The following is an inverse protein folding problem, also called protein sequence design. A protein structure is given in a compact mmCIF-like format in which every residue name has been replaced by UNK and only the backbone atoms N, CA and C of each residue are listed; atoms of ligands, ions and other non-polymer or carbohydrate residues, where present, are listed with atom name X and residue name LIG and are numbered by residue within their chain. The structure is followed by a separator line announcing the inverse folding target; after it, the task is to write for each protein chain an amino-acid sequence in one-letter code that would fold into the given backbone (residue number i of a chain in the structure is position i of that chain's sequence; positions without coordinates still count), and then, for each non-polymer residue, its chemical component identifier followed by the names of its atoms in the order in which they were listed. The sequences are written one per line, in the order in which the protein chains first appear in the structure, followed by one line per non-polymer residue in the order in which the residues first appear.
data_IF_738178745844
#
_entry.id   IF_738178745844
#
_cell.length_a   1.000
_cell.length_b   1.000
_cell.length_c   1.000
_cell.angle_alpha   90.00
_cell.angle_beta   90.00
_cell.angle_gamma   90.00
#
_symmetry.space_group_name_H-M   'P 1'
#
loop_
_entity.id
_entity.type
_entity.pdbx_description
1 polymer ?
#
# COMPACT_ATOMS: atom_id res chain seq x y z
N UNK A 1 53.56 -30.35 43.05
CA UNK A 1 52.78 -30.87 41.87
C UNK A 1 51.76 -31.89 42.52
N UNK A 2 50.24 -31.83 42.92
CA UNK A 2 49.17 -31.40 41.86
C UNK A 2 48.27 -30.71 42.39
N UNK A 3 47.74 -29.84 41.24
CA UNK A 3 46.51 -28.98 40.83
C UNK A 3 45.83 -30.26 40.66
N UNK A 4 44.34 -30.76 40.98
CA UNK A 4 43.21 -31.18 40.48
C UNK A 4 42.03 -30.24 41.55
N UNK A 5 41.22 -29.44 40.95
CA UNK A 5 40.49 -29.05 39.64
C UNK A 5 39.26 -29.48 39.16
N UNK A 6 38.25 -28.77 40.29
CA UNK A 6 37.08 -28.78 40.04
C UNK A 6 36.22 -28.68 38.59
N UNK A 7 35.31 -29.58 38.76
CA UNK A 7 34.58 -29.77 37.78
C UNK A 7 33.54 -28.50 37.53
N UNK A 8 33.23 -27.50 36.17
CA UNK A 8 32.12 -27.14 36.00
C UNK A 8 31.82 -27.51 34.88
N UNK A 9 30.23 -27.37 35.31
CA UNK A 9 29.09 -27.99 33.61
C UNK A 9 29.38 -26.46 33.13
N UNK A 10 28.85 -26.87 31.73
CA UNK A 10 28.54 -25.95 30.35
C UNK A 10 27.23 -25.29 30.20
N UNK A 11 27.59 -24.40 30.53
CA UNK A 11 26.42 -23.36 30.18
C UNK A 11 25.86 -23.08 28.86
N UNK A 12 24.44 -24.39 28.17
CA UNK A 12 24.27 -23.79 26.66
C UNK A 12 23.93 -22.39 26.54
N UNK A 13 24.16 -21.44 25.66
CA UNK A 13 23.86 -20.41 25.23
C UNK A 13 22.32 -20.61 24.15
N UNK A 14 21.92 -20.22 24.48
CA UNK A 14 20.53 -19.99 23.58
C UNK A 14 20.91 -19.42 22.07
N UNK A 15 20.52 -19.13 21.22
CA UNK A 15 20.58 -18.05 19.97
C UNK A 15 19.99 -17.32 20.12
N UNK A 16 20.24 -16.27 19.92
CA UNK A 16 19.23 -14.92 19.89
C UNK A 16 18.86 -14.70 18.10
N UNK A 17 17.52 -15.17 17.74
CA UNK A 17 16.97 -14.57 16.59
C UNK A 17 17.22 -13.38 16.69
N UNK A 18 18.52 -12.66 16.36
CA UNK A 18 18.06 -11.12 15.44
C UNK A 18 16.95 -10.86 14.00
N UNK A 19 16.07 -10.63 14.93
CA UNK A 19 15.01 -10.06 13.50
C UNK A 19 16.20 -8.90 12.89
N UNK A 20 16.14 -9.35 11.37
CA UNK A 20 16.67 -8.52 10.63
C UNK A 20 15.89 -7.51 9.91
N UNK A 21 15.67 -6.38 10.81
CA UNK A 21 14.99 -4.97 10.11
C UNK A 21 15.46 -4.75 9.01
N UNK A 22 14.73 -5.55 7.97
CA UNK A 22 15.01 -4.64 6.66
C UNK A 22 14.57 -3.18 6.39
N UNK A 23 15.41 -2.35 6.31
CA UNK A 23 15.53 -0.82 6.16
C UNK A 23 14.72 -0.70 5.35
N UNK A 24 12.95 -0.27 5.61
CA UNK A 24 12.57 -0.17 4.29
C UNK A 24 13.00 0.68 3.60
N UNK A 25 13.25 0.99 2.35
CA UNK A 25 13.43 2.05 1.45
C UNK A 25 12.50 2.89 2.13
N UNK A 26 13.06 4.41 1.79
CA UNK A 26 11.85 5.61 2.11
C UNK A 26 10.87 5.58 1.24
N UNK A 27 9.76 6.12 1.64
CA UNK A 27 8.31 5.88 1.41
C UNK A 27 7.97 7.27 0.40
N UNK A 28 8.31 6.92 -0.71
CA UNK A 28 8.20 8.34 -1.86
C UNK A 28 6.55 7.86 -2.47
N UNK A 29 5.75 7.45 -1.83
CA UNK A 29 4.31 7.42 -2.45
C UNK A 29 3.49 8.25 -2.50
N UNK A 30 4.10 9.16 -1.10
CA UNK A 30 2.48 10.02 -0.52
C UNK A 30 1.75 9.52 0.19
N UNK A 31 1.67 7.92 0.17
CA UNK A 31 0.69 7.14 1.65
C UNK A 31 1.08 6.88 2.48
N UNK A 32 0.31 7.50 4.07
CA UNK A 32 0.85 7.45 4.77
C UNK A 32 1.73 6.02 5.25
N UNK A 33 2.51 5.94 5.93
CA UNK A 33 3.64 4.25 6.44
C UNK A 33 2.49 3.45 6.76
N UNK A 34 1.78 3.60 8.21
CA UNK A 34 0.76 2.71 8.17
C UNK A 34 -0.45 2.36 7.28
N UNK A 35 -1.14 2.99 6.32
CA UNK A 35 -1.92 2.86 5.47
C UNK A 35 -1.37 2.40 4.09
N UNK A 36 0.04 2.38 3.66
CA UNK A 36 0.38 1.90 2.80
C UNK A 36 0.59 0.18 3.49
N UNK A 37 1.24 0.18 4.54
CA UNK A 37 1.81 -1.29 5.33
C UNK A 37 0.34 -2.25 5.84
N UNK A 38 -0.83 -1.80 5.74
CA UNK A 38 -2.34 -2.12 6.00
C UNK A 38 -2.50 -2.94 4.22
N UNK A 39 -2.57 -1.92 3.45
CA UNK A 39 -3.02 -2.35 2.09
C UNK A 39 -2.17 -3.26 1.46
N UNK A 40 -0.19 -2.85 1.51
CA UNK A 40 0.30 -4.17 1.15
C UNK A 40 -0.33 -5.59 2.09
N UNK A 41 -0.32 -5.48 3.24
CA UNK A 41 -0.77 -6.48 4.22
C UNK A 41 -1.85 -7.71 3.68
N UNK A 42 -3.32 -6.60 3.66
CA UNK A 42 -4.06 -7.30 2.97
C UNK A 42 -4.96 -7.42 1.56
N UNK A 43 -3.68 -6.61 0.56
CA UNK A 43 -3.75 -7.33 -0.59
C UNK A 43 -2.88 -8.24 -1.22
N UNK A 44 -1.96 -8.43 -0.80
CA UNK A 44 -0.38 -9.51 -0.83
C UNK A 44 0.05 -8.65 -2.38
N UNK A 45 0.04 -7.41 -2.36
CA UNK A 45 0.71 -6.59 -3.15
C UNK A 45 1.57 -5.33 -3.12
N UNK A 46 2.83 -4.84 -3.61
CA UNK A 46 3.53 -4.00 -3.16
C UNK A 46 2.48 -2.79 -3.99
N UNK A 47 3.05 -1.48 -3.04
CA UNK A 47 2.82 -0.10 -2.92
C UNK A 47 3.53 0.78 -3.87
N UNK A 48 5.00 0.50 -3.63
CA UNK A 48 5.84 1.00 -3.99
C UNK A 48 5.97 1.92 -5.08
N UNK A 49 5.06 1.64 -5.77
CA UNK A 49 4.76 2.11 -7.52
C UNK A 49 3.60 3.12 -7.53
N UNK A 50 3.15 3.30 -6.02
CA UNK A 50 2.24 4.36 -6.21
C UNK A 50 2.57 5.60 -6.24
N UNK A 51 1.83 6.39 -6.61
CA UNK A 51 2.18 7.68 -6.55
C UNK A 51 0.65 8.78 -6.28
N UNK A 52 0.46 9.47 -4.83
CA UNK A 52 -0.52 10.19 -4.61
C UNK A 52 0.18 11.37 -4.73
N UNK A 53 -0.95 12.38 -5.94
CA UNK A 53 -0.75 13.49 -6.04
C UNK A 53 -1.66 14.60 -5.76
N UNK A 54 -1.70 15.17 -4.07
CA UNK A 54 -2.21 15.81 -3.47
C UNK A 54 -2.74 17.29 -3.98
N UNK A 55 -3.70 17.95 -3.71
CA UNK A 55 -3.99 19.29 -4.19
C UNK A 55 -4.33 19.14 -5.52
N UNK A 56 -4.23 18.08 -6.62
CA UNK A 56 -4.67 18.47 -7.65
C UNK A 56 -5.90 18.89 -8.97
N UNK A 57 -5.51 19.46 -9.74
CA UNK A 57 -6.39 20.43 -10.11
C UNK A 57 -6.94 19.08 -11.06
N UNK A 58 -6.77 18.03 -11.41
CA UNK A 58 -7.34 16.84 -12.44
C UNK A 58 -8.04 16.53 -12.12
N UNK A 59 -8.73 16.29 -11.09
CA UNK A 59 -9.84 15.71 -10.80
C UNK A 59 -11.27 16.72 -10.90
N UNK A 60 -11.05 17.85 -10.91
CA UNK A 60 -12.04 18.80 -11.00
C UNK A 60 -12.23 18.94 -12.79
N UNK A 61 -11.38 18.65 -13.78
CA UNK A 61 -11.31 18.79 -15.42
C UNK A 61 -12.37 17.23 -15.95
N UNK A 62 -12.70 16.59 -14.56
CA UNK A 62 -13.63 15.19 -14.85
C UNK A 62 -14.59 15.06 -13.87
N UNK A 63 -15.09 16.46 -12.67
CA UNK A 63 -16.10 16.80 -12.04
C UNK A 63 -15.85 15.43 -11.06
N UNK A 64 -14.68 14.98 -10.66
CA UNK A 64 -14.47 14.02 -9.95
C UNK A 64 -13.87 14.71 -8.36
N UNK A 65 -13.65 14.26 -6.94
CA UNK A 65 -13.23 14.82 -5.89
C UNK A 65 -11.72 14.10 -6.11
N UNK A 66 -11.44 12.95 -6.32
CA UNK A 66 -9.65 12.19 -6.70
C UNK A 66 -10.13 10.72 -7.46
N UNK A 67 -9.37 10.52 -7.86
CA UNK A 67 -9.61 9.60 -9.27
C UNK A 67 -8.13 8.35 -9.10
N UNK A 68 -8.33 7.25 -9.13
CA UNK A 68 -7.18 6.18 -9.46
C UNK A 68 -7.01 5.93 -11.34
N UNK A 69 -5.97 6.26 -11.44
CA UNK A 69 -5.30 5.92 -13.21
C UNK A 69 -3.84 5.34 -12.73
N UNK A 70 -3.97 3.84 -12.72
CA UNK A 70 -3.10 2.37 -12.88
C UNK A 70 -2.50 3.01 -11.63
N UNK A 71 -1.32 3.40 -11.36
CA UNK A 71 -0.74 3.67 -9.98
C UNK A 71 -0.71 4.92 -9.89
N UNK A 72 -1.19 5.85 -9.81
CA UNK A 72 -1.45 7.13 -9.91
C UNK A 72 -2.61 7.84 -9.57
N UNK A 73 -2.72 8.25 -8.22
CA UNK A 73 -3.68 8.71 -7.30
C UNK A 73 -3.99 10.03 -7.53
N UNK A 74 -4.51 10.74 -7.89
CA UNK A 74 -5.21 12.44 -8.30
C UNK A 74 -6.21 12.83 -6.89
N UNK A 75 -5.78 13.41 -6.04
CA UNK A 75 -6.87 13.83 -5.08
C UNK A 75 -7.00 15.38 -5.34
N UNK A 76 -8.16 15.85 -5.01
CA UNK A 76 -8.48 17.62 -4.82
C UNK A 76 -7.96 18.18 -3.62
N UNK A 77 -7.67 18.98 -3.45
CA UNK A 77 -7.43 19.76 -2.46
C UNK A 77 -8.12 19.64 -0.92
N UNK A 78 -8.00 19.24 -0.01
CA UNK A 78 -9.04 18.50 1.42
C UNK A 78 -9.90 17.61 0.91
N UNK A 79 -9.23 16.54 0.04
CA UNK A 79 -10.47 15.41 -0.57
C UNK A 79 -9.76 14.04 0.12
N UNK A 80 -8.57 14.01 0.91
CA UNK A 80 -7.57 12.97 1.47
C UNK A 80 -8.73 11.91 2.10
N UNK A 81 -9.28 11.96 2.71
CA UNK A 81 -10.62 11.14 3.23
C UNK A 81 -10.75 10.06 2.04
N UNK A 82 -11.12 10.54 0.69
CA UNK A 82 -10.94 9.46 -0.59
C UNK A 82 -9.84 8.63 -0.85
N UNK A 83 -8.26 8.42 -0.28
CA UNK A 83 -7.60 7.81 0.24
C UNK A 83 -7.73 6.39 -0.11
N UNK A 84 -7.96 5.77 0.88
CA UNK A 84 -8.17 4.79 1.08
C UNK A 84 -8.82 4.15 -0.13
N UNK A 85 -10.14 4.52 -0.71
CA UNK A 85 -11.50 4.06 -1.83
C UNK A 85 -10.15 3.95 -2.69
N UNK A 86 -9.58 4.89 -2.92
CA UNK A 86 -8.71 5.20 -4.65
C UNK A 86 -7.41 4.17 -4.14
N UNK A 87 -6.81 4.03 -3.19
CA UNK A 87 -5.78 2.56 -2.80
C UNK A 87 -6.48 1.77 -3.24
N UNK A 88 -7.62 1.20 -2.95
CA UNK A 88 -8.28 0.10 -2.64
C UNK A 88 -8.36 -0.12 -4.99
N UNK A 89 -8.61 0.76 -5.69
CA UNK A 89 -8.86 0.85 -6.84
C UNK A 89 -7.56 0.58 -7.53
N UNK A 90 -6.50 0.41 -6.77
CA UNK A 90 -4.88 0.08 -7.45
C UNK A 90 -4.86 -1.28 -7.28
N UNK A 91 -5.52 -1.74 -6.16
CA UNK A 91 -5.31 -2.98 -5.42
C UNK A 91 -6.34 -4.02 -6.86
N UNK A 92 -7.24 -3.28 -7.06
CA UNK A 92 -8.30 -4.24 -8.24
C UNK A 92 -7.84 -3.91 -9.51
N UNK A 93 -6.69 -2.78 -9.83
CA UNK A 93 -6.24 -2.64 -11.51
C UNK A 93 -5.05 -3.42 -11.53
N UNK A 94 -4.24 -3.31 -10.60
CA UNK A 94 -2.93 -4.54 -10.10
C UNK A 94 -3.49 -5.88 -10.00
N UNK A 95 -4.40 -6.71 -9.40
CA UNK A 95 -5.11 -8.01 -9.64
C UNK A 95 -5.87 -8.08 -11.38
N UNK A 96 -5.94 -7.08 -11.91
CA UNK A 96 -6.34 -7.32 -13.50
C UNK A 96 -7.55 -7.27 -13.51
N UNK A 97 -8.40 -7.20 -12.34
CA UNK A 97 -10.28 -7.08 -11.94
C UNK A 97 -10.54 -6.25 -12.91
N UNK A 98 -10.01 -4.98 -13.15
CA UNK A 98 -10.52 -3.89 -13.50
C UNK A 98 -10.39 -3.70 -15.34
N UNK A 99 -11.28 -4.45 -15.70
CA UNK A 99 -10.75 -4.65 -17.04
C UNK A 99 -12.35 -2.89 -18.12
N UNK A 100 -11.62 -2.17 -18.49
CA UNK A 100 -12.74 -0.92 -19.30
C UNK A 100 -13.81 -1.18 -19.82
N UNK A 101 -14.97 -0.81 -19.19
CA UNK A 101 -16.02 -1.09 -20.09
C UNK A 101 -16.24 0.51 -20.61
N UNK A 102 -16.01 1.40 -20.40
CA UNK A 102 -16.01 2.76 -21.06
C UNK A 102 -14.65 3.37 -20.83
N UNK A 103 -14.91 4.71 -21.53
CA UNK A 103 -13.65 5.50 -21.30
C UNK A 103 -14.35 7.42 -21.11
N UNK A 104 -13.68 7.37 -20.57
CA UNK A 104 -14.37 9.11 -19.87
C UNK A 104 -12.93 10.13 -20.15
N UNK A 105 -13.13 11.09 -21.03
CA UNK A 105 -11.80 11.64 -21.68
C UNK A 105 -10.70 10.90 -22.03
N UNK A 106 -10.63 10.21 -22.94
CA UNK A 106 -9.78 8.88 -23.37
C UNK A 106 -9.12 8.48 -22.18
N UNK A 107 -9.46 8.28 -21.06
CA UNK A 107 -9.07 7.29 -20.02
C UNK A 107 -10.02 6.26 -20.13
N UNK A 108 -9.29 4.78 -20.12
CA UNK A 108 -10.48 3.43 -19.81
C UNK A 108 -11.09 3.70 -18.22
N UNK A 109 -12.30 3.71 -18.52
CA UNK A 109 -12.71 3.53 -16.69
C UNK A 109 -13.52 1.70 -16.96
N UNK A 110 -13.69 1.31 -15.79
CA UNK A 110 -14.59 0.29 -15.37
C UNK A 110 -15.72 0.90 -14.57
N UNK A 111 -17.20 0.82 -14.54
CA UNK A 111 -18.10 1.30 -13.52
C UNK A 111 -19.27 0.05 -12.83
N UNK A 112 -18.18 -0.68 -12.60
CA UNK A 112 -18.57 -2.19 -11.69
C UNK A 112 -18.65 -1.17 -10.81
N UNK A 113 -20.44 -1.27 -10.01
CA UNK A 113 -20.83 -1.05 -8.88
C UNK A 113 -20.24 -2.19 -8.05
N UNK A 114 -20.44 -3.33 -7.90
CA UNK A 114 -19.37 -4.31 -7.38
C UNK A 114 -17.92 -3.68 -7.03
N UNK A 115 -17.33 -3.54 -7.82
CA UNK A 115 -16.06 -3.35 -7.64
C UNK A 115 -16.16 -1.72 -6.83
N UNK A 116 -16.72 -0.92 -6.97
CA UNK A 116 -16.86 0.72 -6.19
C UNK A 116 -17.17 0.33 -4.57
N UNK A 117 -18.23 -0.71 -4.51
CA UNK A 117 -18.94 -1.01 -3.22
C UNK A 117 -17.72 -1.63 -2.62
N UNK A 118 -16.92 -2.37 -2.93
CA UNK A 118 -15.39 -3.07 -2.41
C UNK A 118 -14.31 -1.72 -2.13
N UNK A 119 -14.33 -1.23 -2.77
CA UNK A 119 -13.41 -0.18 -2.52
C UNK A 119 -13.95 0.67 -1.10
N UNK A 120 -14.89 0.82 -0.94
CA UNK A 120 -15.92 1.85 -0.41
C UNK A 120 -15.78 1.37 0.68
N UNK A 121 -16.07 -0.34 1.15
CA UNK A 121 -15.43 -1.40 2.40
C UNK A 121 -14.17 -1.34 2.82
N UNK A 122 -12.98 -1.36 1.50
CA UNK A 122 -11.78 -1.52 2.40
C UNK A 122 -11.10 -0.37 2.26
N UNK A 123 -11.63 0.96 2.04
CA UNK A 123 -11.37 2.22 1.76
C UNK A 123 -11.21 2.74 3.26
#
# INVERSE_FOLDING_TARGET
MENRGKKAEPKKKSPTIKAVQKKSAPNMTGIPDDMKTRYETISGLSMDDVKVHYNSSKPATVQALAYTQGTNIYMGAGQERHLGHELWHVVQQKQGRVQPTGSVSGMPLNDSASLEREADLMG
#
